data_IF_632934781489
#
_entry.id   IF_632934781489
#
_cell.length_a   1.000
_cell.length_b   1.000
_cell.length_c   1.000
_cell.angle_alpha   90.00
_cell.angle_beta   90.00
_cell.angle_gamma   90.00
#
_symmetry.space_group_name_H-M   'P 1'
#
loop_
_entity.id
_entity.type
_entity.pdbx_description
1 polymer ?
#
# COMPACT_ATOMS: atom_id res chain seq x y z
N UNK A 1 -17.81 9.72 -2.38
CA UNK A 1 -17.16 8.94 -3.37
C UNK A 1 -15.64 10.13 -3.20
N UNK A 2 -14.58 9.20 -3.18
CA UNK A 2 -13.62 9.57 -3.54
C UNK A 2 -13.29 10.05 -5.14
N UNK A 3 -12.74 11.25 -5.34
CA UNK A 3 -12.49 11.87 -6.34
C UNK A 3 -11.07 11.06 -6.93
N UNK A 4 -10.67 11.03 -8.59
CA UNK A 4 -9.30 11.42 -8.71
C UNK A 4 -8.03 12.11 -8.64
N UNK A 5 -7.16 11.47 -7.72
CA UNK A 5 -6.08 11.87 -7.30
C UNK A 5 -6.37 13.02 -6.07
N UNK A 6 -7.31 12.27 -5.09
CA UNK A 6 -7.61 13.16 -4.18
C UNK A 6 -6.64 12.37 -2.39
N UNK A 7 -6.63 11.13 -2.68
CA UNK A 7 -5.85 10.44 -1.89
C UNK A 7 -4.48 9.68 -2.81
N UNK A 8 -3.76 10.67 -3.78
CA UNK A 8 -2.73 9.96 -4.23
C UNK A 8 -1.46 9.09 -3.53
N UNK A 9 -1.59 9.01 -2.20
CA UNK A 9 -0.74 7.67 -1.65
C UNK A 9 -1.33 6.72 -1.79
N UNK A 10 -2.74 6.59 -1.91
CA UNK A 10 -3.71 5.02 -1.99
C UNK A 10 -2.92 4.05 -2.74
N UNK A 11 -3.06 3.12 -2.19
CA UNK A 11 -2.40 1.94 -3.13
C UNK A 11 -3.07 0.67 -2.85
N UNK A 12 -3.21 0.05 -4.07
CA UNK A 12 -4.05 -1.33 -4.52
C UNK A 12 -3.02 -2.67 -4.46
N UNK A 13 -3.40 -3.46 -3.35
CA UNK A 13 -2.49 -4.42 -3.41
C UNK A 13 -3.26 -5.59 -3.71
N UNK A 14 -3.00 -6.28 -5.13
CA UNK A 14 -3.27 -7.92 -5.17
C UNK A 14 -2.11 -8.56 -4.87
N UNK A 15 -2.54 -9.09 -4.03
CA UNK A 15 -1.23 -10.30 -3.13
C UNK A 15 -1.94 -12.15 -3.61
N UNK A 16 -0.50 -12.34 -3.88
CA UNK A 16 -0.45 -13.63 -4.88
C UNK A 16 -0.07 -14.90 -3.70
N UNK A 17 -0.55 -15.63 -3.07
CA UNK A 17 -0.50 -16.10 -2.03
C UNK A 17 0.36 -17.95 -2.58
N UNK A 18 0.54 -18.86 -1.25
CA UNK A 18 0.66 -19.88 -1.78
C UNK A 18 -0.71 -20.82 -2.18
N UNK A 19 -1.53 -20.30 -1.79
CA UNK A 19 -3.47 -20.79 -1.56
C UNK A 19 -4.23 -19.66 -2.33
N UNK A 20 -4.40 -19.40 -3.38
CA UNK A 20 -5.30 -18.06 -3.53
C UNK A 20 -4.47 -16.72 -3.57
N UNK A 21 -5.42 -15.92 -3.39
CA UNK A 21 -5.04 -14.15 -3.61
C UNK A 21 -5.53 -13.68 -2.67
N UNK A 22 -5.38 -12.54 -2.30
CA UNK A 22 -6.04 -11.31 -1.06
C UNK A 22 -5.84 -9.69 -2.06
N UNK A 23 -7.08 -9.01 -1.32
CA UNK A 23 -7.15 -7.98 -2.20
C UNK A 23 -6.56 -6.71 -0.80
N UNK A 24 -5.38 -6.21 -0.88
CA UNK A 24 -5.39 -5.25 -0.01
C UNK A 24 -5.13 -3.73 -0.22
N UNK A 25 -5.19 -2.91 1.06
CA UNK A 25 -4.76 -1.73 0.82
C UNK A 25 -2.78 -1.52 1.00
N UNK A 26 -2.60 -0.45 0.51
CA UNK A 26 -1.36 0.41 1.12
C UNK A 26 -1.10 2.17 1.17
N UNK A 27 -0.22 2.68 1.75
CA UNK A 27 0.20 4.02 1.35
C UNK A 27 1.59 4.10 0.79
N UNK A 28 1.34 4.99 -0.30
CA UNK A 28 3.07 5.15 -1.29
C UNK A 28 3.94 6.22 0.44
N UNK A 29 4.83 5.61 0.95
CA UNK A 29 5.85 6.30 1.60
C UNK A 29 6.82 7.07 0.98
N UNK A 30 7.67 6.58 -0.02
CA UNK A 30 8.22 7.49 -0.70
C UNK A 30 8.51 6.77 -2.12
N UNK A 31 9.10 7.24 -3.32
CA UNK A 31 9.50 6.93 -4.64
C UNK A 31 9.24 5.08 -4.78
N UNK A 32 9.83 4.50 -3.72
CA UNK A 32 9.99 2.90 -4.50
C UNK A 32 9.17 2.06 -2.80
N UNK A 33 8.41 2.85 -1.94
CA UNK A 33 8.22 2.08 -0.25
C UNK A 33 6.90 2.49 -0.71
N UNK A 34 5.97 1.10 0.05
CA UNK A 34 4.50 1.40 0.41
C UNK A 34 4.41 0.90 1.55
N UNK A 35 3.63 1.19 2.30
CA UNK A 35 2.95 1.02 4.03
C UNK A 35 1.93 0.37 3.51
N UNK A 36 1.89 -1.18 4.20
CA UNK A 36 0.80 -2.24 4.34
C UNK A 36 0.69 -2.88 6.05
N UNK A 37 -0.26 -4.14 6.20
CA UNK A 37 -0.48 -4.73 7.22
C UNK A 37 0.38 -6.05 7.14
N UNK A 38 0.67 -6.01 8.12
CA UNK A 38 1.27 -7.22 8.28
C UNK A 38 1.10 -8.40 7.95
N UNK A 39 -0.31 -8.74 7.59
CA UNK A 39 -0.97 -10.03 7.50
C UNK A 39 -1.74 -9.67 5.90
N UNK A 40 -1.51 -8.40 5.40
CA UNK A 40 -1.41 -8.57 3.68
C UNK A 40 -0.29 -9.37 3.38
N UNK A 41 1.13 -8.96 3.98
CA UNK A 41 2.28 -9.89 3.53
C UNK A 41 2.44 -11.40 4.53
N UNK A 42 1.49 -11.86 4.92
CA UNK A 42 2.17 -12.98 5.45
C UNK A 42 1.60 -14.47 4.11
N UNK A 43 2.77 -15.01 4.34
CA UNK A 43 2.66 -16.15 3.29
C UNK A 43 2.69 -15.12 1.66
N UNK A 44 2.82 -14.09 1.50
CA UNK A 44 2.81 -13.24 0.44
C UNK A 44 3.97 -14.04 -0.52
N UNK A 45 3.89 -13.98 -2.26
CA UNK A 45 4.48 -14.35 -3.13
C UNK A 45 5.00 -13.12 -4.03
N UNK A 46 4.09 -12.59 -3.85
CA UNK A 46 4.34 -11.19 -5.19
C UNK A 46 3.25 -10.10 -4.51
N UNK A 47 3.38 -8.90 -4.58
CA UNK A 47 2.57 -7.68 -5.09
C UNK A 47 1.95 -7.21 -6.55
N UNK A 48 1.19 -7.33 -7.11
CA UNK A 48 0.81 -6.41 -8.08
C UNK A 48 0.26 -4.90 -6.89
N UNK A 49 1.08 -3.99 -7.50
CA UNK A 49 1.22 -2.88 -7.14
C UNK A 49 0.04 -2.03 -7.97
N UNK A 50 -1.24 -1.47 -7.37
CA UNK A 50 -1.71 -0.21 -8.19
C UNK A 50 -1.68 1.15 -7.65
N UNK A 51 -0.94 1.89 -8.63
CA UNK A 51 -1.24 3.90 -8.08
C UNK A 51 -2.05 4.31 -9.06
N UNK A 52 -2.51 5.65 -8.22
CA UNK A 52 -3.11 6.75 -9.02
C UNK A 52 -4.44 6.37 -9.32
N UNK A 53 -5.35 5.09 -9.09
CA UNK A 53 -6.40 4.96 -9.81
C UNK A 53 -7.57 5.28 -8.40
N UNK A 54 -9.14 5.48 -8.86
CA UNK A 54 -9.97 5.53 -7.99
C UNK A 54 -10.61 4.76 -8.53
N UNK A 55 -10.89 4.03 -9.54
CA UNK A 55 -11.72 2.66 -9.97
C UNK A 55 -11.11 1.61 -10.48
N UNK A 56 -11.05 0.53 -10.24
CA UNK A 56 -10.08 -0.51 -9.89
C UNK A 56 -10.68 -1.91 -11.12
N UNK A 57 -12.37 -1.33 -11.56
CA UNK A 57 -12.88 -2.29 -12.12
C UNK A 57 -12.41 -1.47 -13.90
N UNK A 58 -12.95 -0.38 -13.87
CA UNK A 58 -12.27 0.53 -14.67
C UNK A 58 -10.75 0.44 -15.14
N UNK A 59 -10.26 -0.35 -16.25
CA UNK A 59 -9.28 -0.21 -16.36
C UNK A 59 -8.69 0.69 -17.81
N UNK A 60 -9.08 1.46 -18.43
CA UNK A 60 -9.13 2.48 -19.86
C UNK A 60 -8.17 3.46 -19.45
N UNK A 61 -6.88 2.69 -19.60
CA UNK A 61 -6.22 4.21 -19.98
C UNK A 61 -6.01 5.37 -19.03
N UNK A 62 -6.14 5.46 -17.69
CA UNK A 62 -5.92 6.62 -16.70
C UNK A 62 -5.10 6.85 -16.03
N UNK A 63 -4.12 6.60 -16.62
CA UNK A 63 -2.46 6.81 -16.41
C UNK A 63 -1.88 6.03 -14.97
N UNK A 64 -2.92 5.20 -14.53
CA UNK A 64 -1.73 4.49 -13.51
C UNK A 64 -0.73 3.41 -13.47
N UNK A 65 -0.09 3.63 -12.43
CA UNK A 65 1.25 2.69 -12.31
C UNK A 65 0.48 1.62 -12.12
N UNK A 66 1.23 0.31 -12.64
CA UNK A 66 1.20 -1.18 -11.92
C UNK A 66 2.10 -1.66 -12.32
N UNK A 67 2.87 -1.65 -11.07
CA UNK A 67 4.25 -2.79 -10.97
C UNK A 67 4.22 -4.06 -9.86
N UNK A 68 5.19 -5.20 -10.58
CA UNK A 68 5.17 -6.06 -9.90
C UNK A 68 6.50 -6.03 -8.70
N UNK A 69 5.65 -6.34 -7.34
CA UNK A 69 7.38 -6.17 -6.14
C UNK A 69 7.59 -7.66 -5.60
N UNK A 70 8.32 -8.09 -5.36
CA UNK A 70 8.69 -9.50 -4.65
C UNK A 70 9.05 -9.11 -3.38
N UNK A 71 10.05 -7.99 -3.38
CA UNK A 71 10.62 -7.74 -1.81
C UNK A 71 9.93 -7.50 -1.14
N UNK A 72 9.56 -7.92 -0.03
CA UNK A 72 8.71 -6.92 1.24
C UNK A 72 9.55 -7.38 2.64
N UNK A 73 9.03 -6.68 3.70
CA UNK A 73 9.42 -6.65 5.22
C UNK A 73 8.25 -6.64 6.03
N UNK A 74 7.44 -7.67 6.33
CA UNK A 74 6.76 -7.66 7.42
C UNK A 74 7.07 -7.66 8.72
N UNK A 75 6.80 -6.90 9.72
CA UNK A 75 7.46 -6.59 11.06
C UNK A 75 7.87 -8.18 11.51
N UNK A 76 8.92 -8.47 12.01
CA UNK A 76 9.37 -9.24 12.50
C UNK A 76 8.54 -10.24 13.64
N UNK A 77 8.07 -9.24 14.51
CA UNK A 77 7.30 -9.68 15.81
C UNK A 77 6.12 -9.41 15.63
N UNK A 78 5.09 -9.96 14.25
CA UNK A 78 4.08 -9.54 14.35
C UNK A 78 2.93 -11.20 14.09
N UNK A 79 2.49 -10.71 15.20
CA UNK A 79 1.41 -11.99 15.61
C UNK A 79 -0.26 -12.26 14.96
N UNK A 80 -0.69 -13.31 14.19
CA UNK A 80 -1.37 -13.68 13.52
C UNK A 80 -2.84 -13.72 14.08
N UNK A 81 -2.46 -13.97 15.61
CA UNK A 81 -3.18 -14.65 16.23
C UNK A 81 -4.22 -13.10 17.20
N UNK A 82 -3.55 -12.60 17.39
CA UNK A 82 -3.41 -10.69 18.24
C UNK A 82 -3.63 -9.64 17.27
N UNK A 83 -3.13 -9.65 16.09
CA UNK A 83 -2.61 -8.76 14.78
C UNK A 83 -1.96 -7.64 15.44
N UNK A 84 -1.25 -8.36 16.37
CA UNK A 84 0.32 -7.11 16.93
C UNK A 84 1.57 -6.92 15.98
N UNK A 85 1.79 -5.33 15.69
CA UNK A 85 2.82 -5.29 15.01
C UNK A 85 2.19 -5.92 13.58
N UNK A 86 1.04 -5.82 13.53
CA UNK A 86 0.20 -5.73 11.63
C UNK A 86 0.51 -4.66 11.03
N UNK A 87 2.19 -4.88 10.43
CA UNK A 87 2.54 -4.06 9.93
C UNK A 87 3.88 -4.40 8.96
N UNK A 88 3.30 -4.41 7.44
CA UNK A 88 4.53 -4.28 6.10
C UNK A 88 5.07 -3.25 5.83
N UNK A 89 6.29 -3.69 5.12
CA UNK A 89 6.73 -2.51 3.74
C UNK A 89 6.74 -3.37 2.58
N UNK A 90 6.36 -3.36 1.40
CA UNK A 90 6.96 -3.26 -0.23
C UNK A 90 7.41 -2.54 -0.69
N UNK A 91 8.83 -3.03 -1.11
CA UNK A 91 9.68 -2.06 -2.04
C UNK A 91 9.17 -2.24 -3.49
N UNK A 92 9.46 -1.53 -4.11
CA UNK A 92 8.90 -1.33 -5.81
C UNK A 92 9.89 -1.48 -6.75
N UNK A 93 9.59 -2.66 -7.74
CA UNK A 93 10.82 -2.98 -8.20
C UNK A 93 12.15 -1.64 -8.87
N UNK A 94 11.30 -0.67 -9.63
CA UNK A 94 11.43 0.90 -9.71
C UNK A 94 11.11 2.20 -9.13
N UNK A 95 11.67 3.48 -9.20
CA UNK A 95 11.10 3.91 -8.40
C UNK A 95 10.06 5.08 -9.26
N UNK A 96 8.56 4.94 -8.71
CA UNK A 96 7.94 5.96 -9.45
C UNK A 96 7.84 7.35 -9.39
N UNK A 97 7.19 7.75 -10.54
CA UNK A 97 7.47 9.45 -10.39
C UNK A 97 6.29 9.57 -9.89
N UNK A 98 6.44 11.11 -9.11
CA UNK A 98 5.52 11.77 -8.37
C UNK A 98 4.80 12.72 -9.29
N UNK A 99 3.44 12.77 -9.29
CA UNK A 99 2.12 13.75 -10.03
C UNK A 99 1.18 13.88 -9.15
N UNK A 100 0.39 14.71 -9.49
CA UNK A 100 -0.99 14.71 -9.05
C UNK A 100 -2.23 13.58 -8.17
N UNK A 101 -1.43 12.53 -8.54
CA UNK A 101 -2.19 11.22 -8.64
C UNK A 101 -1.44 10.27 -7.83
N UNK A 102 0.03 10.41 -8.01
CA UNK A 102 0.91 9.50 -6.77
C UNK A 102 2.34 10.44 -6.41
N UNK A 103 1.70 10.13 -4.78
CA UNK A 103 2.38 11.01 -4.06
C UNK A 103 2.52 10.17 -2.71
N UNK A 104 3.45 10.62 -1.65
CA UNK A 104 3.72 9.93 -0.80
C UNK A 104 2.35 10.36 0.25
N UNK A 105 2.36 9.69 1.72
CA UNK A 105 1.90 9.97 2.91
C UNK A 105 3.12 10.61 3.79
N UNK A 106 2.69 11.54 4.69
CA UNK A 106 3.31 11.97 5.65
C UNK A 106 3.15 11.17 6.88
N UNK A 107 4.67 10.59 7.12
CA UNK A 107 4.31 9.61 8.60
C UNK A 107 4.13 10.94 9.63
N UNK A 108 3.59 10.13 10.88
CA UNK A 108 3.17 10.91 12.09
C UNK A 108 4.64 10.96 12.80
N UNK A 109 4.94 11.99 13.33
CA UNK A 109 5.85 11.95 14.38
C UNK A 109 5.77 11.57 15.33
N UNK A 110 6.88 10.45 16.26
CA UNK A 110 6.71 9.96 17.58
C UNK A 110 6.37 10.77 19.03
N UNK A 111 6.01 12.13 18.80
CA UNK A 111 5.29 12.71 19.58
C UNK A 111 3.89 13.14 18.82
N UNK A 112 3.57 12.97 17.69
CA UNK A 112 2.34 13.07 17.52
C UNK A 112 1.03 12.20 17.96
N UNK A 113 -0.10 12.68 18.73
CA UNK A 113 -1.23 11.86 18.86
C UNK A 113 -2.73 12.31 18.06
N UNK A 114 -3.14 11.64 17.71
CA UNK A 114 -4.14 11.73 16.56
C UNK A 114 -5.98 11.48 17.42
N UNK A 115 -6.06 10.96 18.61
CA UNK A 115 -7.01 10.84 19.19
C UNK A 115 -8.07 11.69 19.81
N UNK A 116 -8.63 11.35 19.08
CA UNK A 116 -9.95 12.94 19.18
C UNK A 116 -10.05 13.74 18.11
N UNK A 117 -9.44 13.69 17.04
CA UNK A 117 -9.18 14.19 15.60
C UNK A 117 -10.60 13.66 14.45
N UNK A 118 -11.41 14.88 14.69
CA UNK A 118 -12.46 14.38 13.60
C UNK A 118 -11.25 14.52 12.42
N UNK A 119 -12.26 13.52 11.37
CA UNK A 119 -11.24 13.14 10.14
C UNK A 119 -11.89 13.77 9.07
#
# INVERSE_FOLDING_TARGET
TATLGQFPFQVLLKVELSQGRALCGGSLLSEQWVLTAGHCADGAKSFEVTLGAVDFEDTTNDGRVVLTATEYHRHEKYNPLFATNDVAVVKLPTPVEFNDRVQPVKLPTGSDTFTDREV
#
